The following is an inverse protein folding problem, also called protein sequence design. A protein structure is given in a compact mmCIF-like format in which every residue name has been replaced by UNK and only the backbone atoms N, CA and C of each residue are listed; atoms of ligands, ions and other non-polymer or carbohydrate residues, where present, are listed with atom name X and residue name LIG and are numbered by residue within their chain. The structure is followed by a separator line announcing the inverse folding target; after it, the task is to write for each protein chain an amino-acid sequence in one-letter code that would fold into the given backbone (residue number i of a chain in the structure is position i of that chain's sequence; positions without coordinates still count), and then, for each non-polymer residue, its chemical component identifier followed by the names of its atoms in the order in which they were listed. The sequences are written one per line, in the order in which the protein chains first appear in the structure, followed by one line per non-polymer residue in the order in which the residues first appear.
data_IF_152983091025
#
_entry.id   IF_152983091025
#
_cell.length_a   1.000
_cell.length_b   1.000
_cell.length_c   1.000
_cell.angle_alpha   90.00
_cell.angle_beta   90.00
_cell.angle_gamma   90.00
#
_symmetry.space_group_name_H-M   'P 1'
#
loop_
_entity.id
_entity.type
_entity.pdbx_description
1 polymer ?
#
# COMPACT_ATOMS: atom_id res chain seq x y z
N UNK A 1 -5.76 -17.68 -11.27
CA UNK A 1 -5.14 -16.41 -11.83
C UNK A 1 -3.72 -17.12 -12.41
N UNK A 2 -2.98 -16.08 -13.39
CA UNK A 2 -1.77 -17.03 -14.02
C UNK A 2 -2.34 -17.56 -15.19
N UNK A 3 -3.86 -18.08 -15.66
CA UNK A 3 -4.15 -18.41 -17.35
C UNK A 3 -3.65 -17.05 -18.13
N UNK A 4 -2.97 -17.58 -18.98
CA UNK A 4 -2.60 -17.00 -20.57
C UNK A 4 -1.51 -16.20 -20.25
N UNK A 5 -1.22 -15.65 -19.09
CA UNK A 5 0.14 -14.59 -19.19
C UNK A 5 1.62 -15.26 -19.55
N UNK A 6 1.50 -16.29 -20.31
CA UNK A 6 2.88 -16.94 -20.98
C UNK A 6 4.08 -16.93 -20.39
N UNK A 7 3.87 -17.24 -19.40
CA UNK A 7 5.01 -17.09 -18.04
C UNK A 7 4.61 -18.84 -17.48
N UNK A 8 5.94 -19.90 -18.01
CA UNK A 8 5.72 -21.19 -17.47
C UNK A 8 6.73 -21.74 -15.92
N UNK A 9 6.27 -20.57 -15.14
CA UNK A 9 6.68 -20.84 -13.59
C UNK A 9 5.19 -19.97 -12.92
N UNK A 10 4.30 -20.04 -14.00
CA UNK A 10 2.82 -19.40 -13.32
C UNK A 10 1.82 -20.12 -13.43
N UNK A 11 1.69 -21.31 -12.67
CA UNK A 11 0.22 -21.87 -12.65
C UNK A 11 -0.69 -21.53 -12.59
N UNK A 12 -2.01 -21.73 -13.29
CA UNK A 12 -3.36 -20.76 -12.99
C UNK A 12 -4.48 -21.99 -12.11
N UNK A 13 -4.92 -21.17 -11.12
CA UNK A 13 -5.80 -21.45 -9.90
C UNK A 13 -7.15 -20.84 -9.94
N UNK A 14 -8.14 -21.86 -11.13
CA UNK A 14 -9.15 -21.62 -10.89
C UNK A 14 -9.86 -21.02 -9.81
N UNK A 15 -9.46 -21.94 -8.17
CA UNK A 15 -9.97 -21.53 -7.06
C UNK A 15 -9.50 -20.40 -6.29
N UNK A 16 -8.77 -19.45 -7.16
CA UNK A 16 -7.84 -18.33 -6.36
C UNK A 16 -9.03 -17.10 -5.72
N UNK A 17 -8.47 -17.37 -4.36
CA UNK A 17 -9.79 -16.21 -3.89
C UNK A 17 -8.48 -15.47 -3.46
N UNK A 18 -8.45 -13.85 -3.75
CA UNK A 18 -7.49 -13.18 -2.91
C UNK A 18 -7.95 -12.89 -1.33
N UNK A 19 -7.03 -12.89 -0.50
CA UNK A 19 -7.47 -12.10 1.31
C UNK A 19 -8.28 -11.04 0.86
N UNK A 20 -7.62 -10.24 -0.29
CA UNK A 20 -8.46 -8.85 0.31
C UNK A 20 -8.39 -7.57 0.95
N UNK A 21 -8.86 -7.13 1.79
CA UNK A 21 -9.18 -6.51 2.86
C UNK A 21 -9.07 -7.38 4.23
N UNK A 22 -8.38 -7.04 4.91
CA UNK A 22 -8.42 -8.31 6.49
C UNK A 22 -9.92 -8.41 7.10
N UNK A 23 -9.92 -9.29 7.66
CA UNK A 23 -11.18 -10.02 8.14
C UNK A 23 -12.04 -9.12 8.86
N UNK A 24 -11.09 -8.19 9.40
CA UNK A 24 -11.30 -6.61 10.06
C UNK A 24 -12.34 -6.00 9.73
N UNK A 25 -11.90 -5.61 8.54
CA UNK A 25 -13.15 -4.45 7.45
C UNK A 25 -14.03 -5.02 6.47
N UNK A 26 -14.60 -6.27 7.06
CA UNK A 26 -15.31 -7.24 5.95
C UNK A 26 -16.27 -8.15 7.37
N UNK A 27 -17.15 -8.44 6.62
CA UNK A 27 -18.16 -9.30 7.36
C UNK A 27 -18.20 -10.46 6.06
N UNK A 28 -17.20 -10.24 5.37
CA UNK A 28 -17.12 -11.84 4.42
C UNK A 28 -15.74 -11.79 3.86
N UNK A 29 -14.96 -12.90 4.29
CA UNK A 29 -13.54 -13.43 3.52
C UNK A 29 -13.69 -13.17 2.65
N UNK A 30 -12.44 -12.92 1.67
CA UNK A 30 -12.24 -12.74 0.34
C UNK A 30 -12.79 -11.60 -0.27
N UNK A 31 -12.44 -10.24 0.28
CA UNK A 31 -13.01 -8.86 -0.12
C UNK A 31 -12.27 -8.39 -1.36
N UNK A 32 -12.57 -8.28 -2.76
CA UNK A 32 -11.73 -7.65 -3.89
C UNK A 32 -12.48 -6.55 -4.30
N UNK A 33 -12.15 -5.43 -3.69
CA UNK A 33 -12.21 -4.30 -4.41
C UNK A 33 -12.65 -3.85 -5.70
N UNK A 34 -13.69 -3.19 -5.71
CA UNK A 34 -14.41 -3.27 -6.84
C UNK A 34 -14.00 -1.98 -8.00
N UNK A 35 -12.58 -2.09 -8.00
CA UNK A 35 -11.98 -1.13 -8.96
C UNK A 35 -10.64 -1.60 -10.25
N UNK A 36 -10.33 -0.86 -10.92
CA UNK A 36 -9.16 -1.45 -11.43
C UNK A 36 -7.96 -1.63 -10.81
N UNK A 37 -7.06 -3.07 -10.90
CA UNK A 37 -6.09 -3.45 -10.15
C UNK A 37 -4.71 -2.37 -10.61
N UNK A 38 -4.59 -1.76 -12.01
CA UNK A 38 -3.51 -0.72 -12.65
C UNK A 38 -3.98 0.47 -13.02
N UNK A 39 -3.10 1.42 -12.09
CA UNK A 39 -2.18 1.37 -11.57
C UNK A 39 -2.85 0.85 -9.74
N UNK A 40 -2.14 0.88 -9.13
CA UNK A 40 -2.31 0.44 -7.51
C UNK A 40 -2.51 1.80 -6.77
N UNK A 41 -3.99 2.16 -6.62
CA UNK A 41 -4.07 3.25 -5.72
C UNK A 41 -3.47 3.49 -4.89
N UNK A 42 -3.36 2.67 -3.84
CA UNK A 42 -2.51 2.39 -2.97
C UNK A 42 -1.16 2.68 -2.56
N UNK A 43 -0.23 2.19 -3.76
CA UNK A 43 0.73 2.26 -4.27
C UNK A 43 0.94 4.13 -4.55
N UNK A 44 0.49 3.89 -4.93
CA UNK A 44 0.17 5.42 -5.86
C UNK A 44 -0.22 6.58 -4.52
N UNK A 45 -0.92 6.11 -3.44
CA UNK A 45 -1.09 7.53 -2.56
C UNK A 45 0.07 7.35 -1.52
N UNK A 46 0.84 5.96 -1.29
CA UNK A 46 2.32 6.15 -0.65
C UNK A 46 3.19 6.68 -1.58
N UNK A 47 3.58 6.90 -2.60
CA UNK A 47 4.40 7.06 -3.58
C UNK A 47 4.33 8.43 -3.21
N UNK A 48 3.10 9.16 -3.63
CA UNK A 48 3.13 10.44 -3.31
C UNK A 48 3.35 10.91 -2.16
N UNK A 49 2.90 10.51 -0.84
CA UNK A 49 2.92 10.61 0.49
C UNK A 49 4.87 10.85 0.62
N UNK A 50 5.19 9.50 0.48
CA UNK A 50 6.64 9.40 0.76
C UNK A 50 7.51 10.21 0.45
N UNK A 51 7.20 10.40 -0.95
CA UNK A 51 8.31 11.81 -1.87
C UNK A 51 7.69 13.04 -1.52
N UNK A 52 6.79 13.30 -1.10
CA UNK A 52 5.97 14.46 -0.51
C UNK A 52 7.46 15.09 0.76
N UNK A 53 7.24 13.89 2.13
CA UNK A 53 7.96 13.64 2.92
C UNK A 53 9.19 13.84 2.61
N UNK A 54 10.04 13.18 1.66
CA UNK A 54 11.32 13.04 1.03
C UNK A 54 12.13 14.56 0.90
N UNK A 55 10.86 15.20 -0.20
CA UNK A 55 11.10 16.48 -0.66
C UNK A 55 11.15 17.54 0.42
N UNK A 56 10.31 17.29 1.75
CA UNK A 56 10.46 18.20 3.35
C UNK A 56 11.55 18.46 3.99
N UNK A 57 11.99 17.32 3.89
CA UNK A 57 12.89 17.13 4.75
C UNK A 57 14.55 17.40 4.47
N UNK A 58 14.46 16.67 3.05
CA UNK A 58 15.60 16.39 2.45
C UNK A 58 16.06 15.35 2.23
N UNK A 59 15.47 13.93 3.00
CA UNK A 59 16.33 12.76 3.30
C UNK A 59 15.34 11.75 3.12
N UNK A 60 15.60 10.72 2.70
CA UNK A 60 15.14 9.11 2.98
C UNK A 60 14.66 8.77 4.48
N UNK A 61 16.34 9.00 5.07
CA UNK A 61 16.75 8.35 6.45
C UNK A 61 15.76 9.02 7.34
N UNK A 62 14.85 8.52 7.35
CA UNK A 62 13.61 8.88 8.67
C UNK A 62 13.13 7.41 8.78
N UNK A 63 13.62 7.11 10.49
CA UNK A 63 13.20 5.80 11.47
C UNK A 63 11.92 6.18 11.92
N UNK A 64 11.08 5.49 11.91
CA UNK A 64 9.93 5.82 12.92
C UNK A 64 9.34 4.55 12.92
N UNK A 65 7.84 4.49 14.13
CA UNK A 65 7.24 3.43 14.54
C UNK A 65 6.06 3.75 13.89
N UNK A 66 5.80 2.97 13.40
CA UNK A 66 4.00 3.18 12.92
C UNK A 66 3.07 2.01 13.80
N UNK A 67 1.65 2.62 14.85
CA UNK A 67 0.63 1.30 14.61
C UNK A 67 -0.38 1.90 14.59
N UNK A 68 -0.94 1.00 13.39
CA UNK A 68 -2.46 1.01 13.01
C UNK A 68 -3.59 0.67 13.52
N UNK A 69 -4.53 1.65 13.36
CA UNK A 69 -5.91 1.60 14.13
C UNK A 69 -6.65 -0.21 14.11
N UNK A 70 -5.87 -0.44 12.67
CA UNK A 70 -6.52 -1.92 12.87
C UNK A 70 -5.44 -2.89 13.86
N UNK A 71 -4.46 -2.37 14.26
CA UNK A 71 -3.37 -3.48 14.78
C UNK A 71 -2.51 -2.65 16.38
N UNK A 72 -4.20 -2.63 17.16
CA UNK A 72 -3.55 -1.29 18.36
C UNK A 72 -3.70 -1.77 19.72
N UNK A 73 -4.20 -2.69 19.27
CA UNK A 73 -4.65 -3.67 20.89
C UNK A 73 -5.56 -3.17 21.51
N UNK A 74 -6.62 -1.34 21.19
CA UNK A 74 -7.81 -1.34 21.77
C UNK A 74 -9.23 -1.58 21.03
N UNK A 75 -8.92 -1.15 19.50
CA UNK A 75 -9.68 -1.34 18.62
C UNK A 75 -11.00 -2.64 18.72
N UNK A 76 -11.74 -2.75 18.13
CA UNK A 76 -12.25 -3.91 18.20
C UNK A 76 -12.78 -4.50 16.32
N UNK A 77 -12.84 -5.38 16.44
CA UNK A 77 -12.80 -6.29 14.85
C UNK A 77 -14.45 -6.41 14.90
N UNK A 78 -14.64 -6.74 13.04
CA UNK A 78 -16.35 -6.91 13.43
C UNK A 78 -16.96 -7.73 14.28
N UNK A 79 -16.30 -9.05 14.85
CA UNK A 79 -17.30 -9.79 15.45
C UNK A 79 -16.92 -9.38 17.24
N UNK A 80 -16.59 -8.39 17.55
CA UNK A 80 -16.17 -7.77 18.80
C UNK A 80 -15.50 -8.42 19.48
N UNK A 81 -14.11 -8.66 18.83
CA UNK A 81 -12.58 -9.41 19.62
C UNK A 81 -11.58 -8.24 19.83
N UNK A 82 -10.96 -7.76 20.35
CA UNK A 82 -10.16 -6.72 20.85
C UNK A 82 -8.50 -6.94 19.80
N UNK A 83 -8.52 -6.42 18.85
CA UNK A 83 -7.54 -6.59 17.72
C UNK A 83 -6.06 -6.44 18.60
N UNK A 84 -4.72 -6.95 18.21
CA UNK A 84 -3.89 -7.44 18.28
C UNK A 84 -3.10 -6.21 18.22
N UNK A 85 -2.18 -6.11 19.31
CA UNK A 85 -1.49 -4.74 19.21
C UNK A 85 0.15 -5.65 18.23
N UNK A 86 0.49 -4.63 17.07
CA UNK A 86 1.32 -4.72 16.35
C UNK A 86 1.96 -3.87 15.74
N UNK A 87 3.32 -3.76 16.43
CA UNK A 87 3.98 -2.01 15.54
C UNK A 87 4.66 -2.50 14.57
N UNK A 88 4.93 -2.02 13.81
CA UNK A 88 5.50 -1.87 12.14
C UNK A 88 6.87 -0.82 12.49
N UNK A 89 7.97 -1.01 12.41
CA UNK A 89 9.24 -0.13 12.78
C UNK A 89 9.69 -0.02 11.39
N UNK A 90 10.22 1.35 10.91
CA UNK A 90 10.63 1.56 9.48
C UNK A 90 11.81 1.92 9.30
N UNK A 91 13.09 1.67 8.64
CA UNK A 91 14.55 2.71 9.10
C UNK A 91 14.29 3.45 8.27
N UNK A 92 13.94 4.25 6.89
CA UNK A 92 13.34 4.63 6.29
C UNK A 92 11.95 4.73 5.79
N UNK A 93 11.82 5.96 4.97
CA UNK A 93 10.59 6.40 4.24
C UNK A 93 10.53 5.74 3.20
N UNK A 94 11.52 5.09 2.25
CA UNK A 94 11.43 4.23 1.14
C UNK A 94 11.05 2.75 2.02
N UNK A 95 11.41 2.27 2.80
CA UNK A 95 11.13 0.82 3.51
C UNK A 95 9.58 0.97 3.21
N UNK A 96 8.70 1.65 4.15
CA UNK A 96 7.59 1.92 4.24
C UNK A 96 6.77 2.12 3.02
N UNK A 97 7.19 2.90 2.03
CA UNK A 97 6.68 2.95 1.21
C UNK A 97 6.09 1.57 0.26
N UNK A 98 7.81 1.22 -0.06
CA UNK A 98 7.80 -0.29 -0.43
C UNK A 98 7.29 -1.35 0.12
N UNK A 99 6.59 -1.48 1.61
CA UNK A 99 5.86 -2.35 2.90
C UNK A 99 4.60 -1.88 2.27
N UNK A 100 4.15 -0.84 2.08
CA UNK A 100 2.71 -0.10 1.69
C UNK A 100 1.92 -0.69 0.03
N UNK A 101 3.21 -0.89 -0.53
CA UNK A 101 3.07 -1.19 -1.94
C UNK A 101 2.81 -2.59 -2.24
N UNK A 102 3.87 -3.53 -1.11
CA UNK A 102 4.01 -4.72 -1.06
C UNK A 102 2.67 -5.51 -0.39
N UNK A 103 2.04 -5.28 0.86
CA UNK A 103 1.12 -5.37 1.14
C UNK A 103 -0.03 -5.56 0.72
N UNK A 104 -0.28 -5.04 -1.01
CA UNK A 104 -1.62 -5.17 -1.74
C UNK A 104 -1.15 -6.64 -2.79
N UNK A 105 0.25 -6.46 -2.64
CA UNK A 105 0.42 -7.74 -3.67
C UNK A 105 0.67 -9.68 -2.48
N UNK A 106 0.42 -9.06 -0.79
CA UNK A 106 0.63 -10.07 -0.07
C UNK A 106 -1.17 -10.40 0.00
N UNK A 107 -2.11 -9.19 -0.35
CA UNK A 107 -3.39 -9.47 -0.46
C UNK A 107 -3.88 -10.12 -1.49
N UNK A 108 -2.89 -10.44 -2.52
CA UNK A 108 -3.65 -11.20 -3.34
C UNK A 108 -4.66 -10.15 -4.77
N UNK A 109 -4.53 -8.99 -4.63
CA UNK A 109 -5.47 -8.35 -4.83
C UNK A 109 -4.42 -7.17 -6.29
N UNK A 110 -3.44 -6.99 -6.68
CA UNK A 110 -2.20 -6.53 -6.68
C UNK A 110 -1.29 -7.69 -7.99
N UNK A 111 -0.58 -7.19 -9.05
CA UNK A 111 0.36 -7.38 -9.57
C UNK A 111 1.73 -6.09 -9.33
N UNK A 112 2.73 -6.89 -8.97
CA UNK A 112 3.92 -6.28 -9.03
C UNK A 112 4.21 -4.92 -9.61
N UNK A 113 3.70 -5.22 -11.16
CA UNK A 113 3.87 -3.50 -12.05
C UNK A 113 2.71 -2.86 -11.50
N UNK A 114 1.43 -3.22 -10.73
CA UNK A 114 0.53 -2.47 -10.71
C UNK A 114 1.32 -1.35 -9.48
N UNK A 115 2.00 -1.67 -8.42
CA UNK A 115 2.61 -1.34 -7.29
C UNK A 115 3.69 -0.31 -8.03
N UNK A 116 4.86 -1.10 -8.43
CA UNK A 116 5.69 -0.25 -9.48
C UNK A 116 5.27 1.11 -10.12
N UNK A 117 4.39 0.64 -10.96
CA UNK A 117 3.75 1.81 -11.41
C UNK A 117 2.77 3.54 -10.68
N UNK A 118 1.95 2.71 -9.77
CA UNK A 118 1.39 3.31 -8.94
C UNK A 118 2.84 4.07 -7.79
N UNK A 119 3.49 3.90 -7.36
CA UNK A 119 4.71 4.73 -6.84
C UNK A 119 5.39 5.28 -7.49
N UNK A 120 5.70 5.32 -8.96
CA UNK A 120 6.67 6.16 -9.72
C UNK A 120 5.28 7.01 -9.92
N UNK A 121 4.25 7.06 -10.54
CA UNK A 121 2.92 7.72 -10.39
C UNK A 121 2.99 8.72 -9.68
N UNK A 122 2.95 8.14 -8.02
CA UNK A 122 2.75 8.75 -6.88
C UNK A 122 3.85 9.84 -6.58
N UNK A 123 5.20 9.59 -7.00
CA UNK A 123 6.01 10.23 -6.70
C UNK A 123 6.57 10.76 -8.01
N UNK A 124 6.49 11.33 -9.22
CA UNK A 124 5.76 12.12 -9.82
C UNK A 124 5.04 12.99 -9.47
N UNK A 125 3.67 12.77 -9.38
CA UNK A 125 2.99 13.66 -8.95
C UNK A 125 3.19 14.44 -7.66
N UNK A 126 3.79 14.05 -6.67
CA UNK A 126 4.55 14.63 -5.89
C UNK A 126 5.65 15.75 -5.66
N UNK A 127 6.74 15.15 -6.98
CA UNK A 127 7.37 16.04 -7.27
C UNK A 127 6.54 17.24 -7.53
N UNK A 128 5.54 17.32 -8.71
CA UNK A 128 5.01 18.46 -9.53
C UNK A 128 4.51 18.99 -8.39
N UNK A 129 3.46 18.62 -7.80
CA UNK A 129 3.07 19.33 -6.77
C UNK A 129 3.82 20.36 -5.55
N UNK A 130 4.89 19.49 -5.48
CA UNK A 130 6.03 20.02 -4.36
C UNK A 130 6.67 21.42 -5.30
N UNK A 131 7.20 21.08 -6.61
CA UNK A 131 7.54 22.10 -6.80
C UNK A 131 7.13 23.92 -7.89
N UNK A 132 5.64 22.80 -7.65
CA UNK A 132 5.01 24.22 -8.44
C UNK A 132 3.82 24.31 -7.78
N UNK A 133 3.37 24.42 -6.67
CA UNK A 133 2.41 24.31 -5.90
C UNK A 133 2.71 25.10 -4.72
N UNK A 134 1.82 26.19 -3.56
CA UNK A 134 2.35 26.83 -2.45
C UNK A 134 3.50 27.07 -2.53
N UNK A 135 4.16 28.05 -3.34
CA UNK A 135 5.21 28.54 -2.92
C UNK A 135 5.01 29.64 -2.38
N UNK A 136 6.06 30.29 -1.41
CA UNK A 136 6.07 32.04 -0.81
C UNK A 136 5.92 32.82 -1.86
N UNK A 137 5.08 33.65 -1.79
CA UNK A 137 5.08 34.96 -3.02
C UNK A 137 6.10 35.53 -3.03
N UNK A 138 6.48 36.22 -3.91
CA UNK A 138 8.24 36.76 -4.10
C UNK A 138 8.47 37.85 -3.71
#
# INVERSE_FOLDING_TARGET
SGLGDNNLATTGDPNFTPLGAPGSNSSSPNFTPPFPAYPSGHAGFGGALFQTLRNFFGTDDIAFTFISDELNGVTLDSVGNVRPLVSRSFASLSQAEEENGQSRIYLGIHWSFDKTEGISLGRKIADQVFNNTFRPNP
#
